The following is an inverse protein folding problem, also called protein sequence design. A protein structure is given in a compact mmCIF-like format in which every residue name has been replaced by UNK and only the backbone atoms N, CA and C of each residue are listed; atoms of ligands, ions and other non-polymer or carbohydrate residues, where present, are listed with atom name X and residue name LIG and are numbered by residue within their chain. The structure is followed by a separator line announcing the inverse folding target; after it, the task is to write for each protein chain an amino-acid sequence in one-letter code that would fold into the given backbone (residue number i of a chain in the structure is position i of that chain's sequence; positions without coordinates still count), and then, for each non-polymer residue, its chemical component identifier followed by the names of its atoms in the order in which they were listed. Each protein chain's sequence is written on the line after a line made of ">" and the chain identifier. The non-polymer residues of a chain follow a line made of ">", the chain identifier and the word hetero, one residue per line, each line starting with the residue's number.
data_IF_121259544557
#
_entry.id   IF_121259544557
#
_cell.length_a   1.000
_cell.length_b   1.000
_cell.length_c   1.000
_cell.angle_alpha   90.00
_cell.angle_beta   90.00
_cell.angle_gamma   90.00
#
_symmetry.space_group_name_H-M   'P 1'
#
loop_
_entity.id
_entity.type
_entity.pdbx_description
1 polymer ?
#
# COMPACT_ATOMS: atom_id res chain seq x y z
N UNK A 1 22.16 -34.12 -41.06
CA UNK A 1 22.31 -34.44 -39.75
C UNK A 1 23.04 -34.07 -38.74
N UNK A 2 23.65 -32.58 -38.06
CA UNK A 2 22.87 -31.73 -37.67
C UNK A 2 23.43 -30.95 -37.47
N UNK A 3 22.49 -29.75 -37.88
CA UNK A 3 22.75 -28.37 -37.34
C UNK A 3 22.68 -27.91 -35.75
N UNK A 4 23.64 -27.59 -35.45
CA UNK A 4 23.64 -27.29 -33.96
C UNK A 4 23.57 -25.51 -33.72
N UNK A 5 21.71 -25.54 -33.94
CA UNK A 5 21.70 -24.30 -33.55
C UNK A 5 21.80 -23.78 -32.36
N UNK A 6 23.14 -22.33 -32.66
CA UNK A 6 23.22 -21.64 -31.15
C UNK A 6 22.47 -20.72 -30.62
N UNK A 7 21.66 -21.46 -29.59
CA UNK A 7 20.44 -20.20 -29.12
C UNK A 7 21.45 -19.54 -28.42
N UNK A 8 22.08 -18.51 -28.69
CA UNK A 8 22.34 -17.37 -27.42
C UNK A 8 21.22 -16.74 -27.21
N UNK A 9 21.16 -17.09 -25.60
CA UNK A 9 19.73 -16.34 -24.95
C UNK A 9 20.74 -14.75 -24.67
N UNK A 10 20.02 -14.04 -25.35
CA UNK A 10 20.02 -12.82 -25.32
C UNK A 10 19.56 -12.04 -23.92
N UNK A 11 19.81 -11.91 -22.88
CA UNK A 11 19.30 -11.59 -21.66
C UNK A 11 18.51 -10.12 -21.96
N UNK A 12 17.20 -10.29 -22.57
CA UNK A 12 16.67 -9.06 -22.83
C UNK A 12 16.32 -8.75 -21.50
N UNK A 13 16.41 -8.03 -20.06
CA UNK A 13 16.08 -7.59 -19.21
C UNK A 13 16.71 -6.79 -19.02
N UNK A 14 16.64 -5.23 -19.35
CA UNK A 14 16.56 -4.07 -18.38
C UNK A 14 15.44 -4.23 -18.13
N UNK A 15 15.38 -5.15 -16.82
CA UNK A 15 14.48 -4.67 -16.16
C UNK A 15 14.58 -3.27 -15.55
N UNK A 16 13.54 -2.55 -15.54
CA UNK A 16 13.40 -1.09 -15.30
C UNK A 16 12.96 -1.20 -14.17
N UNK A 17 13.21 -1.08 -12.81
CA UNK A 17 13.63 -1.57 -11.55
C UNK A 17 12.21 -0.84 -11.14
N UNK A 18 10.98 -1.65 -10.87
CA UNK A 18 9.69 -1.16 -10.58
C UNK A 18 9.65 -0.01 -10.00
N UNK A 19 9.41 1.17 -10.54
CA UNK A 19 9.07 2.27 -9.93
C UNK A 19 8.19 2.59 -8.86
N UNK A 20 8.52 2.36 -7.75
CA UNK A 20 8.25 2.24 -6.41
C UNK A 20 6.77 3.22 -6.76
N UNK A 21 5.58 2.98 -6.23
CA UNK A 21 4.40 3.62 -6.21
C UNK A 21 4.39 4.57 -4.84
N UNK A 22 4.45 6.28 -4.91
CA UNK A 22 4.61 6.94 -4.35
C UNK A 22 2.93 7.44 -3.57
N UNK A 23 2.61 8.03 -2.70
CA UNK A 23 1.59 7.86 -2.35
C UNK A 23 1.63 9.71 -2.49
N UNK A 24 0.28 10.89 -2.39
CA UNK A 24 0.18 11.90 -2.79
C UNK A 24 1.02 12.84 -2.05
N UNK A 25 1.45 12.76 -0.61
CA UNK A 25 2.16 13.04 0.54
C UNK A 25 3.68 12.31 0.42
N UNK A 26 3.70 11.81 -0.09
CA UNK A 26 5.37 11.37 -0.31
C UNK A 26 6.58 12.83 -0.39
N UNK A 27 6.12 13.91 -0.72
CA UNK A 27 7.16 14.88 -0.78
C UNK A 27 6.67 15.38 0.61
N UNK A 28 6.02 15.46 1.41
CA UNK A 28 5.56 16.17 2.85
C UNK A 28 6.79 15.22 3.97
N UNK A 29 6.59 13.34 3.40
CA UNK A 29 7.53 12.73 4.02
C UNK A 29 8.52 12.90 4.30
N UNK A 30 9.25 13.20 2.81
CA UNK A 30 11.00 13.49 2.69
C UNK A 30 10.96 15.07 3.29
N UNK A 31 10.17 15.94 3.08
CA UNK A 31 10.47 17.06 4.02
C UNK A 31 10.53 16.95 5.27
N UNK A 32 10.01 16.00 6.15
CA UNK A 32 9.87 15.68 7.22
C UNK A 32 11.07 15.06 8.14
N UNK A 33 11.85 14.43 7.11
CA UNK A 33 12.97 13.50 7.22
C UNK A 33 12.95 12.45 7.54
N UNK A 34 11.70 11.83 6.96
CA UNK A 34 11.20 10.34 7.08
C UNK A 34 12.24 9.24 7.21
N UNK A 35 12.32 8.28 7.22
CA UNK A 35 12.88 6.50 6.99
C UNK A 35 12.24 6.00 6.17
N UNK A 36 12.19 5.82 5.01
CA UNK A 36 11.19 5.29 3.98
C UNK A 36 11.64 3.96 3.71
N UNK A 37 11.16 3.06 3.51
CA UNK A 37 10.82 1.72 2.98
C UNK A 37 10.55 1.20 2.42
N UNK A 38 10.13 -0.03 1.22
CA UNK A 38 9.01 -0.43 0.19
C UNK A 38 8.30 -1.63 1.13
N UNK A 39 7.09 -1.14 1.10
CA UNK A 39 5.74 -1.93 1.59
C UNK A 39 4.70 -2.21 0.43
N UNK A 40 4.29 -3.59 0.06
CA UNK A 40 3.92 -3.87 -0.77
C UNK A 40 3.68 -3.16 -2.50
N UNK A 41 4.76 -2.87 -2.35
CA UNK A 41 5.38 -2.20 -3.27
C UNK A 41 5.17 -0.49 -3.74
N UNK A 42 4.86 -0.03 -2.50
CA UNK A 42 5.29 1.29 -2.44
C UNK A 42 6.36 1.85 -1.40
N UNK A 43 6.52 3.24 -1.75
CA UNK A 43 7.51 3.96 -0.97
C UNK A 43 6.87 4.43 -0.32
N UNK A 44 7.13 3.85 1.17
CA UNK A 44 6.70 4.57 2.43
C UNK A 44 7.33 4.71 3.51
N UNK A 45 7.13 5.89 4.39
CA UNK A 45 7.71 6.18 6.00
C UNK A 45 7.34 4.79 6.86
N UNK A 46 8.45 4.81 7.70
CA UNK A 46 8.48 3.74 8.38
C UNK A 46 8.48 4.48 9.81
N UNK A 47 9.21 5.65 9.83
CA UNK A 47 9.40 6.33 11.27
C UNK A 47 9.88 7.66 10.72
N UNK A 48 9.84 8.79 11.65
CA UNK A 48 10.39 10.23 11.75
C UNK A 48 11.51 10.70 12.67
N UNK A 49 11.83 11.07 12.66
CA UNK A 49 12.59 11.53 13.98
C UNK A 49 13.17 10.82 15.35
N UNK A 50 12.10 11.11 15.66
CA UNK A 50 11.59 10.37 17.27
C UNK A 50 11.92 9.16 17.43
N UNK A 51 11.84 7.95 15.93
CA UNK A 51 11.60 6.85 15.87
C UNK A 51 10.33 6.36 16.50
N UNK A 52 10.22 4.86 16.14
CA UNK A 52 8.63 4.51 16.68
C UNK A 52 7.96 4.23 17.51
N UNK A 53 9.43 3.84 18.99
CA UNK A 53 8.85 3.77 20.07
C UNK A 53 8.02 5.52 20.69
N UNK A 54 8.86 6.48 20.04
CA UNK A 54 8.32 7.74 20.50
C UNK A 54 6.91 8.10 19.83
N UNK A 55 6.62 7.67 18.46
CA UNK A 55 5.42 7.99 17.46
C UNK A 55 4.60 6.94 18.23
N UNK A 56 4.78 5.99 19.08
CA UNK A 56 3.91 4.90 19.21
C UNK A 56 3.15 5.60 20.80
N UNK A 57 4.37 6.18 21.57
CA UNK A 57 4.01 6.75 22.59
C UNK A 57 3.03 8.26 22.30
N UNK A 58 3.09 8.90 21.66
CA UNK A 58 2.62 10.01 20.61
C UNK A 58 1.29 9.81 20.73
N UNK A 59 0.59 8.71 19.90
CA UNK A 59 -0.63 7.86 19.74
C UNK A 59 -1.04 7.78 20.79
N UNK A 60 -0.82 7.01 21.58
CA UNK A 60 -1.17 6.47 22.78
C UNK A 60 -1.33 7.80 24.05
N UNK A 61 -0.42 8.88 23.58
CA UNK A 61 -0.88 9.70 25.08
C UNK A 61 -1.52 11.34 24.99
N UNK A 62 -1.88 10.98 23.39
CA UNK A 62 -2.10 12.45 22.64
C UNK A 62 -2.54 12.05 21.32
N UNK A 63 -2.05 12.46 20.19
CA UNK A 63 -2.72 12.43 18.72
C UNK A 63 -1.86 11.77 17.49
N UNK A 64 -2.22 11.03 16.64
CA UNK A 64 -1.32 10.68 15.52
C UNK A 64 -1.76 10.77 14.29
N UNK A 65 -1.07 11.58 13.44
CA UNK A 65 -1.66 11.04 11.93
C UNK A 65 -0.71 10.17 11.20
N UNK A 66 -1.30 9.52 10.43
CA UNK A 66 -0.79 8.53 9.53
C UNK A 66 -1.17 8.68 7.97
N UNK A 67 -0.28 8.33 7.00
CA UNK A 67 -0.41 8.45 5.34
C UNK A 67 -0.76 6.91 4.88
N UNK A 68 -2.06 6.92 5.14
CA UNK A 68 -2.53 5.26 4.59
C UNK A 68 -3.31 5.54 2.63
N UNK A 69 -3.03 6.44 2.43
CA UNK A 69 -2.98 6.56 1.44
C UNK A 69 -2.91 5.78 -0.14
N UNK A 70 -2.01 4.65 0.44
CA UNK A 70 -1.77 3.09 -0.24
C UNK A 70 -2.83 2.37 -0.05
N UNK A 71 -3.86 2.28 0.71
CA UNK A 71 -4.90 1.50 1.04
C UNK A 71 -6.03 1.54 -0.55
N UNK A 72 -6.01 0.33 -0.92
CA UNK A 72 -7.44 0.63 -2.21
C UNK A 72 -8.42 1.01 -1.17
N UNK A 73 -9.52 1.56 -2.15
CA UNK A 73 -10.50 1.75 -1.66
C UNK A 73 -11.75 1.73 -2.97
N UNK A 74 -12.79 0.95 -2.51
CA UNK A 74 -13.72 0.44 -3.63
C UNK A 74 -15.04 0.87 -2.94
N UNK A 75 -15.61 1.42 -4.33
CA UNK A 75 -17.10 1.95 -3.62
C UNK A 75 -18.24 1.18 -4.29
N UNK A 76 -19.33 0.62 -3.84
CA UNK A 76 -20.00 -0.01 -4.03
C UNK A 76 -21.57 0.03 -3.59
N UNK A 77 -23.03 0.11 -4.83
CA UNK A 77 -23.93 0.81 -4.65
C UNK A 77 -24.98 0.49 -5.54
N UNK A 78 -26.28 0.37 -5.09
CA UNK A 78 -27.30 -0.21 -5.96
C UNK A 78 -27.89 -1.15 -4.82
N UNK A 79 -29.20 -1.72 -5.28
CA UNK A 79 -30.16 -2.15 -4.76
C UNK A 79 -29.85 -3.47 -3.99
N UNK A 80 -29.10 -4.37 -4.62
CA UNK A 80 -28.28 -5.65 -4.07
C UNK A 80 -26.78 -5.20 -3.38
N UNK A 81 -26.55 -4.08 -3.00
CA UNK A 81 -24.90 -3.73 -2.78
C UNK A 81 -24.36 -4.84 -1.30
N UNK A 82 -26.05 -4.39 -0.28
CA UNK A 82 -25.81 -5.00 1.06
C UNK A 82 -25.55 -6.78 0.72
N UNK A 83 -26.51 -7.23 -0.03
CA UNK A 83 -26.79 -8.42 0.07
C UNK A 83 -25.47 -9.31 -0.60
N UNK A 84 -24.76 -8.72 -1.45
CA UNK A 84 -23.56 -9.04 -2.41
C UNK A 84 -21.98 -8.66 -1.29
N UNK A 85 -22.63 -7.88 -0.25
CA UNK A 85 -21.83 -7.58 0.55
C UNK A 85 -21.80 -8.92 1.58
N UNK A 86 -22.70 -8.92 1.95
CA UNK A 86 -23.24 -10.00 3.24
C UNK A 86 -22.73 -11.34 2.62
N UNK A 87 -22.77 -11.86 1.56
CA UNK A 87 -22.22 -13.11 0.98
C UNK A 87 -20.64 -13.06 0.85
N UNK A 88 -20.02 -12.38 0.49
CA UNK A 88 -18.71 -11.24 0.51
C UNK A 88 -17.70 -11.36 1.71
N UNK A 89 -18.56 -11.01 3.04
CA UNK A 89 -17.51 -10.73 4.29
C UNK A 89 -18.06 -11.83 5.32
N UNK A 90 -17.32 -12.30 6.54
CA UNK A 90 -17.84 -13.06 7.51
C UNK A 90 -18.44 -12.31 8.49
N UNK A 91 -18.46 -10.92 8.40
CA UNK A 91 -19.10 -10.33 9.14
C UNK A 91 -20.40 -10.08 8.40
N UNK A 92 -21.61 -9.82 10.02
CA UNK A 92 -22.75 -9.36 9.32
C UNK A 92 -22.88 -7.57 9.01
N UNK A 93 -23.41 -7.25 7.89
CA UNK A 93 -22.87 -6.46 7.21
C UNK A 93 -24.38 -5.83 7.37
N UNK A 94 -25.90 -6.46 7.58
CA UNK A 94 -26.88 -5.79 7.58
C UNK A 94 -27.08 -4.97 9.12
N UNK A 95 -26.33 -5.91 10.04
CA UNK A 95 -26.33 -4.73 11.31
C UNK A 95 -25.81 -3.20 11.60
N UNK A 96 -25.17 -2.80 10.47
CA UNK A 96 -24.33 -1.45 9.92
C UNK A 96 -25.48 -0.31 9.99
N UNK A 97 -25.67 0.81 10.52
CA UNK A 97 -25.68 1.65 10.29
C UNK A 97 -25.41 2.81 9.36
N UNK A 98 -25.67 3.84 8.65
CA UNK A 98 -25.05 4.81 7.97
C UNK A 98 -24.10 5.57 8.70
N UNK A 99 -23.01 5.92 8.68
CA UNK A 99 -21.85 6.74 9.53
C UNK A 99 -21.39 7.55 8.63
#
# INVERSE_FOLDING_TARGET
>A
MSSQADCTVHRLTSAKEPMEKRTPLFSEHQALGAKTTVFAGWEMPVSYGPGPVAEHRCVRNSAGLFDLSHMGRVWLSGDGAQSFLQELVTSNVARLQPG
#
